data_IF_266476100306
#
_entry.id   IF_266476100306
#
_cell.length_a   1.000
_cell.length_b   1.000
_cell.length_c   1.000
_cell.angle_alpha   90.00
_cell.angle_beta   90.00
_cell.angle_gamma   90.00
#
_symmetry.space_group_name_H-M   'P 1'
#
loop_
_entity.id
_entity.type
_entity.pdbx_description
1 polymer ?
#
# COMPACT_ATOMS: atom_id res chain seq x y z
N UNK A 1 -6.91 -9.28 29.69
CA UNK A 1 -6.95 -10.31 28.50
C UNK A 1 -6.96 -8.88 27.46
N UNK A 2 -8.26 -8.51 27.52
CA UNK A 2 -8.36 -7.20 26.11
C UNK A 2 -7.37 -5.97 26.36
N UNK A 3 -6.66 -5.65 27.58
CA UNK A 3 -6.03 -4.76 28.30
C UNK A 3 -4.79 -4.59 27.44
N UNK A 4 -4.08 -5.86 27.38
CA UNK A 4 -2.60 -6.36 27.06
C UNK A 4 -2.49 -6.09 25.97
N UNK A 5 -3.67 -6.75 25.18
CA UNK A 5 -3.74 -6.48 23.03
C UNK A 5 -3.70 -5.39 22.92
N UNK A 6 -4.11 -4.31 23.69
CA UNK A 6 -4.62 -2.98 23.25
C UNK A 6 -3.58 -1.85 23.61
N UNK A 7 -2.60 -2.34 24.71
CA UNK A 7 -0.96 -1.74 24.91
C UNK A 7 -0.05 -2.31 23.63
N UNK A 8 -0.23 -3.40 23.10
CA UNK A 8 1.09 -3.40 22.41
C UNK A 8 0.78 -3.91 20.83
N UNK A 9 -0.90 -3.08 20.41
CA UNK A 9 -1.32 -2.86 19.14
C UNK A 9 -1.44 -1.35 19.14
N UNK A 10 -1.27 -0.69 20.22
CA UNK A 10 -1.59 1.44 20.14
C UNK A 10 -0.87 1.79 18.96
N UNK A 11 0.00 1.67 18.43
CA UNK A 11 1.09 2.15 17.39
C UNK A 11 0.08 1.50 16.12
N UNK A 12 -0.33 0.46 15.86
CA UNK A 12 -1.51 -0.06 14.71
C UNK A 12 -2.97 0.96 14.24
N UNK A 13 -3.27 0.65 15.48
CA UNK A 13 -4.65 1.43 15.95
C UNK A 13 -4.42 2.82 16.04
N UNK A 14 -3.46 3.46 16.01
CA UNK A 14 -2.94 5.15 15.97
C UNK A 14 -3.08 5.28 14.28
N UNK A 15 -2.24 4.73 13.41
CA UNK A 15 -2.32 4.50 12.17
C UNK A 15 -3.12 4.29 11.58
N UNK A 16 -3.77 3.17 11.53
CA UNK A 16 -5.46 2.95 11.33
C UNK A 16 -6.12 4.13 11.17
N UNK A 17 -6.06 4.56 12.28
CA UNK A 17 -6.92 5.80 12.77
C UNK A 17 -6.88 7.09 11.68
N UNK A 18 -4.88 7.33 11.69
CA UNK A 18 -5.14 8.17 11.04
C UNK A 18 -5.02 8.46 9.86
N UNK A 19 -4.94 7.22 9.14
CA UNK A 19 -5.03 6.52 7.44
C UNK A 19 -6.89 7.00 7.30
N UNK A 20 -7.49 6.04 8.27
CA UNK A 20 -8.59 6.21 7.91
C UNK A 20 -9.60 8.16 7.82
N UNK A 21 -8.96 8.64 8.95
CA UNK A 21 -9.31 10.06 9.02
C UNK A 21 -9.18 10.99 8.22
N UNK A 22 -7.41 10.80 7.66
CA UNK A 22 -7.13 11.26 6.04
C UNK A 22 -7.82 11.34 4.78
N UNK A 23 -8.25 9.79 4.66
CA UNK A 23 -8.54 8.89 3.41
C UNK A 23 -10.31 9.82 3.73
N UNK A 24 -10.88 9.83 4.91
CA UNK A 24 -12.68 10.40 4.51
C UNK A 24 -12.43 11.56 4.65
N UNK A 25 -11.54 12.21 4.83
CA UNK A 25 -11.07 13.88 4.74
C UNK A 25 -10.70 13.99 3.46
N UNK A 26 -10.05 13.15 2.65
CA UNK A 26 -9.62 13.09 0.77
C UNK A 26 -11.36 13.13 0.49
N UNK A 27 -11.52 11.76 1.30
CA UNK A 27 -13.25 11.37 0.02
C UNK A 27 -14.50 12.35 0.38
N UNK A 28 -14.45 13.16 0.93
CA UNK A 28 -14.85 14.39 1.59
C UNK A 28 -14.59 15.60 0.48
N UNK A 29 -13.42 15.89 0.59
CA UNK A 29 -13.24 17.22 0.16
C UNK A 29 -12.99 17.32 -1.33
N UNK A 30 -12.62 16.13 -1.83
CA UNK A 30 -12.45 16.36 -3.39
C UNK A 30 -13.93 16.10 -4.21
N UNK A 31 -13.87 16.76 -4.88
CA UNK A 31 -15.07 16.85 -5.88
C UNK A 31 -15.52 15.59 -6.73
N UNK A 32 -16.56 15.29 -6.92
CA UNK A 32 -16.76 14.19 -7.92
C UNK A 32 -16.32 14.01 -8.74
N UNK A 33 -15.57 12.98 -9.42
CA UNK A 33 -15.26 12.90 -10.65
C UNK A 33 -13.91 13.81 -11.24
N UNK A 34 -13.13 14.25 -10.34
CA UNK A 34 -12.30 14.93 -10.08
C UNK A 34 -10.83 14.08 -10.20
N UNK A 35 -11.11 13.07 -9.41
CA UNK A 35 -10.02 12.20 -9.18
C UNK A 35 -9.86 10.84 -10.69
N UNK A 36 -8.90 10.64 -10.92
CA UNK A 36 -8.67 10.29 -12.02
C UNK A 36 -9.20 8.91 -12.22
N UNK A 37 -10.18 8.82 -13.57
CA UNK A 37 -10.84 7.21 -13.47
C UNK A 37 -11.94 6.71 -12.85
N UNK A 38 -12.06 8.04 -11.70
CA UNK A 38 -13.55 7.95 -10.84
C UNK A 38 -15.05 7.65 -11.01
N UNK A 39 -15.40 8.44 -12.49
CA UNK A 39 -16.73 8.51 -13.42
C UNK A 39 -16.40 7.00 -13.90
N UNK A 40 -15.08 6.64 -14.82
CA UNK A 40 -15.34 5.43 -15.35
C UNK A 40 -15.24 4.09 -14.38
N UNK A 41 -14.57 4.10 -13.06
CA UNK A 41 -14.71 2.69 -12.11
C UNK A 41 -16.39 2.89 -11.57
N UNK A 42 -17.20 4.29 -12.03
CA UNK A 42 -18.36 4.24 -10.34
C UNK A 42 -19.56 4.03 -11.97
N UNK A 43 -19.11 4.46 -12.98
CA UNK A 43 -19.84 3.53 -14.55
C UNK A 43 -19.86 2.01 -14.61
N UNK A 44 -19.05 1.47 -13.60
CA UNK A 44 -18.56 0.01 -14.17
C UNK A 44 -19.42 -0.37 -12.95
N UNK A 45 -19.90 0.08 -12.03
CA UNK A 45 -20.18 -0.32 -10.60
C UNK A 45 -22.04 -0.19 -11.03
N UNK A 46 -22.19 0.68 -11.81
CA UNK A 46 -23.50 1.18 -12.08
C UNK A 46 -23.95 0.31 -13.16
N UNK A 47 -23.24 -0.05 -13.71
CA UNK A 47 -24.08 -1.40 -14.85
C UNK A 47 -23.88 -2.35 -13.94
N UNK A 48 -23.48 -2.88 -13.40
CA UNK A 48 -23.31 -4.17 -12.41
C UNK A 48 -24.76 -3.81 -11.59
N UNK A 49 -25.06 -2.55 -10.79
CA UNK A 49 -26.22 -2.39 -9.82
C UNK A 49 -27.07 -2.47 -10.47
N UNK A 50 -27.34 -2.03 -11.76
CA UNK A 50 -28.11 -1.97 -12.50
C UNK A 50 -28.52 -3.58 -13.21
N UNK A 51 -27.56 -4.37 -13.20
CA UNK A 51 -28.37 -5.79 -13.63
C UNK A 51 -27.75 -5.89 -15.15
N UNK A 52 -27.03 -5.17 -15.71
CA UNK A 52 -26.94 -4.90 -17.63
C UNK A 52 -25.61 -5.80 -17.31
N UNK A 53 -24.75 -6.66 -16.08
CA UNK A 53 -23.60 -7.48 -16.53
C UNK A 53 -22.34 -6.64 -16.89
N UNK A 54 -21.64 -7.32 -17.13
CA UNK A 54 -20.38 -6.68 -17.16
C UNK A 54 -20.05 -6.06 -18.30
N UNK A 55 -19.59 -4.37 -18.29
CA UNK A 55 -19.23 -4.30 -19.60
C UNK A 55 -18.32 -4.42 -19.95
N UNK A 56 -18.25 -4.92 -21.89
CA UNK A 56 -17.67 -4.95 -22.65
C UNK A 56 -17.02 -4.13 -23.68
N UNK A 57 -15.54 -4.10 -23.53
CA UNK A 57 -15.03 -3.12 -24.18
C UNK A 57 -15.13 -3.61 -26.00
N UNK A 58 -15.60 -2.66 -26.89
CA UNK A 58 -15.94 -3.21 -27.85
C UNK A 58 -15.57 -1.69 -29.01
N UNK A 59 -14.33 -1.90 -30.25
CA UNK A 59 -14.36 -0.71 -30.88
C UNK A 59 -15.44 0.09 -31.56
N UNK A 60 -16.51 -0.64 -31.66
CA UNK A 60 -18.05 -0.23 -32.22
C UNK A 60 -19.03 0.77 -30.98
N UNK A 61 -18.26 0.52 -29.46
CA UNK A 61 -19.54 0.85 -28.63
C UNK A 61 -18.35 1.15 -27.22
N UNK A 62 -17.76 2.06 -26.93
CA UNK A 62 -17.01 2.35 -26.05
C UNK A 62 -17.86 2.19 -24.68
N UNK A 63 -17.74 1.75 -23.57
CA UNK A 63 -18.97 1.43 -22.75
C UNK A 63 -18.41 2.75 -21.40
N UNK A 64 -19.27 3.32 -21.03
CA UNK A 64 -18.61 4.46 -19.81
C UNK A 64 -17.55 4.25 -19.02
N UNK A 65 -17.74 3.17 -18.93
CA UNK A 65 -16.53 2.11 -17.88
C UNK A 65 -15.24 2.39 -19.07
N UNK A 66 -15.07 2.80 -20.26
CA UNK A 66 -14.03 2.72 -20.98
C UNK A 66 -12.88 1.28 -21.09
N UNK A 67 -11.66 2.04 -20.66
CA UNK A 67 -10.52 1.90 -19.89
C UNK A 67 -10.61 0.46 -18.95
N UNK A 68 -11.71 1.03 -17.78
CA UNK A 68 -11.68 0.51 -16.69
C UNK A 68 -12.81 -0.33 -16.59
N UNK A 69 -13.32 -0.82 -18.26
CA UNK A 69 -13.95 -2.29 -18.38
C UNK A 69 -13.31 -3.34 -18.70
N UNK A 70 -11.80 -3.27 -18.42
CA UNK A 70 -11.01 -4.12 -18.87
C UNK A 70 -10.34 -5.05 -16.96
N UNK A 71 -10.66 -3.93 -16.79
CA UNK A 71 -9.98 -4.29 -14.39
C UNK A 71 -10.69 -5.44 -14.28
N UNK A 72 -9.90 -6.57 -13.40
CA UNK A 72 -10.95 -7.53 -12.72
C UNK A 72 -11.93 -6.75 -11.85
N UNK A 73 -13.26 -7.92 -11.58
CA UNK A 73 -14.23 -7.24 -11.26
C UNK A 73 -14.56 -6.87 -9.70
N UNK A 74 -13.97 -7.68 -9.12
CA UNK A 74 -14.25 -7.86 -7.66
C UNK A 74 -14.59 -6.74 -6.83
N UNK A 75 -13.59 -5.50 -6.98
CA UNK A 75 -14.39 -4.50 -6.70
C UNK A 75 -15.70 -3.85 -6.76
N UNK A 76 -16.12 -3.89 -8.01
CA UNK A 76 -16.77 -3.61 -9.33
C UNK A 76 -17.79 -4.15 -8.19
N UNK A 77 -17.86 -5.18 -8.34
CA UNK A 77 -19.16 -6.49 -7.80
C UNK A 77 -19.16 -5.79 -5.77
N UNK A 78 -18.06 -5.70 -5.63
CA UNK A 78 -18.41 -5.22 -3.89
C UNK A 78 -19.52 -3.90 -3.83
N UNK A 79 -18.96 -2.93 -4.68
CA UNK A 79 -19.18 -1.64 -4.67
C UNK A 79 -21.09 -1.85 -5.12
N UNK A 80 -21.30 -2.67 -6.27
CA UNK A 80 -22.75 -2.79 -6.45
C UNK A 80 -23.25 -3.40 -5.15
N UNK A 81 -23.09 -4.17 -4.87
CA UNK A 81 -23.57 -4.68 -3.88
C UNK A 81 -23.94 -4.15 -2.59
N UNK A 82 -22.93 -2.85 -2.54
CA UNK A 82 -23.71 -2.37 -1.29
C UNK A 82 -24.01 -0.95 -1.81
N UNK A 83 -24.38 -0.33 -3.06
CA UNK A 83 -25.18 0.62 -3.84
C UNK A 83 -26.43 0.23 -4.54
N UNK A 84 -26.62 -1.27 -5.03
CA UNK A 84 -27.93 -1.40 -6.09
C UNK A 84 -29.26 -0.95 -5.57
N UNK A 85 -29.65 -0.49 -4.31
CA UNK A 85 -30.72 -0.55 -3.87
C UNK A 85 -30.63 1.44 -4.07
N UNK A 86 -30.13 1.82 -4.97
CA UNK A 86 -29.68 3.46 -4.36
C UNK A 86 -30.36 4.10 -5.68
N UNK A 87 -31.33 4.51 -5.96
CA UNK A 87 -31.32 5.13 -7.66
C UNK A 87 -30.76 6.40 -7.91
N UNK A 88 -29.86 5.42 -8.89
CA UNK A 88 -28.36 6.44 -9.40
C UNK A 88 -28.89 7.20 -11.09
N UNK A 89 -30.04 7.07 -11.60
CA UNK A 89 -30.56 7.67 -12.85
C UNK A 89 -30.12 9.11 -13.37
N UNK A 90 -29.37 9.73 -12.18
CA UNK A 90 -29.17 11.10 -11.52
C UNK A 90 -27.90 11.10 -12.60
N UNK A 91 -26.71 9.79 -12.18
CA UNK A 91 -25.52 10.03 -12.66
C UNK A 91 -24.81 11.04 -14.49
N UNK A 92 -25.75 10.74 -14.94
CA UNK A 92 -25.71 11.17 -16.41
C UNK A 92 -25.64 13.20 -16.37
N UNK A 93 -26.35 12.89 -15.23
CA UNK A 93 -26.74 15.42 -15.01
C UNK A 93 -24.87 15.24 -14.02
N UNK A 94 -24.76 14.21 -13.51
CA UNK A 94 -23.29 14.75 -12.53
C UNK A 94 -22.44 15.11 -13.66
N UNK A 95 -22.12 14.23 -14.43
CA UNK A 95 -21.19 14.02 -14.93
C UNK A 95 -20.89 15.29 -16.39
N UNK A 96 -21.25 16.43 -16.08
CA UNK A 96 -21.34 17.86 -16.94
C UNK A 96 -19.88 17.99 -16.80
N UNK A 97 -19.33 17.78 -18.07
CA UNK A 97 -17.92 18.17 -18.44
C UNK A 97 -18.13 19.63 -18.62
N UNK A 98 -16.68 20.42 -18.10
CA UNK A 98 -16.77 22.04 -18.65
C UNK A 98 -16.24 22.21 -19.46
N UNK A 99 -17.13 23.14 -20.73
CA UNK A 99 -16.36 23.38 -21.78
C UNK A 99 -14.93 24.10 -21.71
N UNK A 100 -15.25 24.73 -20.13
CA UNK A 100 -13.52 25.58 -20.03
C UNK A 100 -12.34 24.96 -19.72
N UNK A 101 -12.14 23.09 -19.56
CA UNK A 101 -11.57 22.78 -19.17
C UNK A 101 -9.93 22.79 -20.34
N UNK A 102 -8.67 22.92 -19.20
CA UNK A 102 -7.73 23.32 -20.29
C UNK A 102 -6.65 22.03 -20.34
N UNK A 103 -6.88 21.04 -20.87
CA UNK A 103 -6.34 20.26 -20.63
C UNK A 103 -4.88 20.26 -22.05
N UNK A 104 -5.27 21.01 -23.17
CA UNK A 104 -4.40 21.33 -24.02
C UNK A 104 -3.80 22.72 -24.38
N UNK A 105 -3.64 23.41 -23.73
CA UNK A 105 -3.18 25.21 -23.41
C UNK A 105 -2.07 24.85 -23.91
N UNK A 106 -1.66 25.25 -24.78
CA UNK A 106 0.04 25.26 -24.27
C UNK A 106 0.83 26.59 -23.58
N UNK A 107 2.12 25.44 -22.63
CA UNK A 107 2.26 26.48 -21.42
C UNK A 107 1.67 26.94 -20.65
N UNK A 108 2.53 27.12 -19.34
CA UNK A 108 1.76 27.82 -18.10
C UNK A 108 0.90 28.80 -18.29
N UNK A 109 -0.29 28.50 -18.50
CA UNK A 109 -1.44 29.64 -18.58
C UNK A 109 -2.05 28.98 -16.99
N UNK A 110 -2.72 30.56 -16.53
CA UNK A 110 -4.02 30.03 -15.98
C UNK A 110 -4.66 29.76 -16.30
N UNK A 111 -5.58 28.41 -16.18
CA UNK A 111 -6.23 27.67 -16.94
C UNK A 111 -7.55 27.00 -16.22
N UNK A 112 -8.69 26.91 -16.50
CA UNK A 112 -8.94 26.13 -15.42
C UNK A 112 -9.01 24.39 -15.37
N UNK A 113 -8.79 24.08 -14.32
CA UNK A 113 -8.10 22.69 -13.94
C UNK A 113 -9.53 21.70 -13.93
N UNK A 114 -10.42 22.22 -13.95
CA UNK A 114 -12.00 21.17 -13.05
C UNK A 114 -12.15 20.73 -14.71
N UNK A 115 -12.00 19.21 -14.32
CA UNK A 115 -12.73 18.70 -15.82
C UNK A 115 -14.10 18.62 -15.91
N UNK A 116 -15.01 18.38 -14.54
CA UNK A 116 -16.63 18.81 -14.11
C UNK A 116 -16.59 19.73 -13.60
N UNK A 117 -18.09 20.30 -13.89
CA UNK A 117 -18.84 21.48 -13.26
C UNK A 117 -19.77 20.83 -12.28
N UNK A 118 -19.10 21.28 -11.03
CA UNK A 118 -19.92 20.79 -9.37
C UNK A 118 -21.26 22.06 -9.33
N UNK A 119 -22.14 21.11 -8.79
CA UNK A 119 -23.09 22.02 -8.37
C UNK A 119 -23.44 21.81 -7.07
N UNK A 120 -24.16 22.90 -5.97
CA UNK A 120 -25.02 22.55 -5.26
C UNK A 120 -25.60 20.90 -4.66
N UNK A 121 -25.38 19.94 -5.79
CA UNK A 121 -26.05 18.70 -5.85
C UNK A 121 -25.16 17.79 -4.95
N UNK A 122 -23.91 18.30 -4.71
CA UNK A 122 -22.73 17.17 -4.42
C UNK A 122 -22.55 17.67 -2.47
N UNK A 123 -23.11 18.42 -2.22
CA UNK A 123 -23.09 18.97 -0.96
C UNK A 123 -24.44 17.97 -0.12
N UNK A 124 -23.55 18.01 0.90
CA UNK A 124 -24.47 17.31 2.29
C UNK A 124 -26.07 17.76 2.42
N UNK A 125 -27.04 17.23 2.82
CA UNK A 125 -26.79 15.32 2.91
C UNK A 125 -26.81 14.90 1.11
N UNK A 126 -26.34 13.69 1.14
CA UNK A 126 -25.91 13.07 -0.45
C UNK A 126 -27.02 11.95 -1.06
N UNK A 127 -27.74 12.22 -1.66
CA UNK A 127 -28.37 11.54 -2.63
C UNK A 127 -28.62 11.06 -3.43
N UNK A 128 -29.43 9.84 -4.19
CA UNK A 128 -28.76 9.50 -5.44
C UNK A 128 -27.46 8.85 -5.64
N UNK A 129 -26.97 9.41 -7.15
CA UNK A 129 -25.64 8.69 -7.59
C UNK A 129 -24.04 9.30 -6.50
N UNK A 130 -24.75 10.71 -6.14
CA UNK A 130 -23.79 11.02 -5.07
C UNK A 130 -23.55 10.20 -3.95
N UNK A 131 -24.16 9.70 -3.65
CA UNK A 131 -24.74 9.00 -2.16
C UNK A 131 -23.77 7.78 -2.38
N UNK A 132 -24.31 7.31 -3.71
CA UNK A 132 -23.30 5.82 -4.19
C UNK A 132 -22.14 5.81 -4.26
N UNK A 133 -21.75 7.35 -4.33
CA UNK A 133 -20.11 7.72 -4.70
C UNK A 133 -19.31 7.45 -3.76
N UNK A 134 -19.90 7.98 -2.89
CA UNK A 134 -19.58 8.62 -1.22
C UNK A 134 -19.17 6.46 -0.59
N UNK A 135 -20.41 6.37 -1.20
CA UNK A 135 -20.38 5.04 -0.17
C UNK A 135 -19.08 3.91 -1.20
N UNK A 136 -19.06 3.85 -2.25
CA UNK A 136 -18.12 3.29 -2.77
C UNK A 136 -16.52 4.07 -2.86
N UNK A 137 -16.48 4.91 -2.52
CA UNK A 137 -15.26 5.95 -1.96
C UNK A 137 -14.98 5.22 -0.29
N UNK A 138 -15.82 5.20 0.41
CA UNK A 138 -15.71 4.69 1.77
C UNK A 138 -15.63 3.15 1.78
N UNK A 139 -16.08 2.26 0.55
CA UNK A 139 -15.51 1.23 0.62
C UNK A 139 -14.12 1.12 0.25
N UNK A 140 -13.27 1.56 -0.82
CA UNK A 140 -11.83 1.91 -1.01
C UNK A 140 -11.26 2.18 0.24
N UNK A 141 -11.76 2.93 1.06
CA UNK A 141 -11.19 3.52 2.68
C UNK A 141 -11.00 2.48 3.35
N UNK A 142 -11.89 1.40 3.30
CA UNK A 142 -12.00 0.71 4.26
C UNK A 142 -11.19 -0.76 3.83
N UNK A 143 -10.99 -0.94 2.28
CA UNK A 143 -9.80 -1.91 1.81
C UNK A 143 -8.65 -1.21 1.82
N UNK A 144 -8.20 -0.26 1.95
CA UNK A 144 -7.25 0.17 2.49
C UNK A 144 -6.83 0.38 3.65
N UNK A 145 -7.69 0.03 4.69
CA UNK A 145 -7.09 0.17 6.06
C UNK A 145 -7.23 -1.78 6.54
N UNK A 146 -7.81 -2.33 5.79
CA UNK A 146 -7.35 -4.23 5.21
C UNK A 146 -6.25 -4.07 5.09
N UNK A 147 -5.94 -3.34 4.07
CA UNK A 147 -4.47 -3.58 3.68
C UNK A 147 -3.16 -3.29 5.24
N UNK A 148 -3.46 -1.82 5.31
CA UNK A 148 -2.57 -1.70 6.24
C UNK A 148 -2.75 -2.79 7.58
N UNK A 149 -3.77 -3.11 8.02
CA UNK A 149 -4.03 -3.90 8.90
C UNK A 149 -3.24 -5.41 8.64
N UNK A 150 -3.31 -6.02 7.81
CA UNK A 150 -2.94 -7.43 6.79
C UNK A 150 -0.56 -7.01 6.72
N UNK A 151 -0.84 -6.13 6.54
CA UNK A 151 0.48 -5.68 6.18
C UNK A 151 0.84 -5.35 7.79
N UNK A 152 0.49 -5.38 8.60
CA UNK A 152 0.93 -5.46 9.95
C UNK A 152 0.99 -6.81 10.80
N UNK A 153 -0.04 -7.56 10.17
CA UNK A 153 -0.17 -8.80 11.13
C UNK A 153 0.60 -9.99 10.24
N UNK A 154 1.20 -9.81 9.10
CA UNK A 154 2.08 -10.47 8.27
C UNK A 154 3.38 -10.00 8.54
N UNK A 155 3.28 -8.80 9.09
CA UNK A 155 4.99 -8.23 9.63
C UNK A 155 5.14 -8.96 10.87
N UNK A 156 4.06 -9.08 11.60
CA UNK A 156 4.35 -10.07 13.13
C UNK A 156 4.53 -11.51 12.88
N UNK A 157 3.70 -11.62 11.87
CA UNK A 157 3.82 -12.87 11.54
C UNK A 157 5.72 -13.85 11.60
N UNK A 158 5.85 -12.95 10.16
CA UNK A 158 7.27 -12.93 9.94
C UNK A 158 8.95 -12.42 10.66
N UNK A 159 8.42 -11.29 11.55
CA UNK A 159 8.93 -11.03 12.86
C UNK A 159 8.86 -12.12 13.88
N UNK A 160 8.32 -12.67 14.27
CA UNK A 160 8.01 -13.98 15.24
C UNK A 160 8.72 -15.34 14.64
N UNK A 161 8.69 -15.37 13.60
CA UNK A 161 9.55 -16.53 12.84
C UNK A 161 10.69 -16.46 12.80
N UNK A 162 11.67 -17.12 13.82
CA UNK A 162 13.28 -17.17 14.10
C UNK A 162 14.42 -17.83 13.16
N UNK A 163 13.30 -18.14 11.99
CA UNK A 163 13.79 -18.83 10.84
C UNK A 163 15.08 -17.87 9.84
N UNK A 164 14.26 -16.16 10.01
CA UNK A 164 15.16 -14.93 9.04
C UNK A 164 16.28 -14.86 9.97
N UNK A 165 15.83 -14.69 11.19
CA UNK A 165 16.98 -14.06 12.22
C UNK A 165 18.32 -15.50 12.53
N UNK A 166 17.82 -16.93 12.09
CA UNK A 166 18.87 -17.36 12.31
C UNK A 166 19.92 -17.73 11.03
N UNK A 167 19.02 -17.53 9.69
CA UNK A 167 19.81 -17.81 8.29
C UNK A 167 20.37 -15.93 8.24
N UNK A 168 20.25 -14.97 9.03
CA UNK A 168 21.05 -13.86 9.01
C UNK A 168 22.21 -13.70 9.64
N UNK A 169 22.19 -14.63 10.76
CA UNK A 169 23.30 -14.94 12.09
C UNK A 169 24.44 -15.98 11.16
N UNK A 170 23.89 -17.15 10.21
CA UNK A 170 24.73 -17.91 9.55
C UNK A 170 25.79 -17.39 8.66
N UNK A 171 24.15 -16.15 7.59
CA UNK A 171 25.52 -15.18 7.38
C UNK A 171 26.85 -14.43 7.51
N UNK A 172 26.52 -13.91 8.37
CA UNK A 172 27.04 -12.83 9.02
C UNK A 172 28.19 -13.84 9.74
N UNK A 173 28.12 -15.41 10.24
CA UNK A 173 28.99 -16.13 10.86
C UNK A 173 30.17 -16.73 9.17
N UNK A 174 29.26 -16.94 8.78
CA UNK A 174 30.58 -17.43 7.04
C UNK A 174 31.49 -15.94 6.44
N UNK A 175 30.74 -15.11 6.61
CA UNK A 175 31.61 -14.01 5.99
C UNK A 175 32.96 -13.15 7.21
N UNK A 176 32.98 -13.96 8.13
CA UNK A 176 34.30 -13.45 9.17
C UNK A 176 35.04 -14.96 8.44
N UNK A 177 36.56 -14.12 7.92
CA UNK A 177 37.62 -15.17 7.65
C UNK A 177 38.27 -15.27 8.92
N UNK A 178 37.60 -16.80 9.78
CA UNK A 178 38.68 -16.98 10.68
C UNK A 178 39.49 -16.60 10.78
N UNK A 179 40.27 -15.78 11.75
CA UNK A 179 41.54 -16.05 12.45
C UNK A 179 41.63 -16.69 13.60
N UNK A 180 41.51 -17.86 12.91
CA UNK A 180 42.22 -19.14 13.44
C UNK A 180 43.71 -19.14 13.60
N UNK A 181 44.08 -18.25 15.11
CA UNK A 181 45.26 -17.90 15.34
C UNK A 181 45.77 -19.73 16.26
N UNK A 182 46.28 -20.70 15.42
CA UNK A 182 46.80 -21.50 14.80
C UNK A 182 48.32 -21.42 15.66
N UNK A 183 48.34 -21.28 16.88
CA UNK A 183 49.25 -21.46 17.93
C UNK A 183 50.41 -22.86 17.90
N UNK A 184 50.37 -23.38 16.72
CA UNK A 184 51.69 -24.74 16.50
C UNK A 184 52.86 -24.40 17.59
N UNK A 185 52.59 -25.33 18.28
CA UNK A 185 54.19 -25.31 19.20
C UNK A 185 55.20 -25.29 18.39
N UNK A 186 56.13 -24.81 17.46
CA UNK A 186 57.00 -25.17 17.22
C UNK A 186 58.12 -25.42 18.44
N UNK A 187 58.66 -26.80 18.21
CA UNK A 187 59.79 -27.53 19.24
C UNK A 187 60.85 -26.38 18.91
N UNK A 188 60.84 -25.54 20.53
CA UNK A 188 62.31 -25.03 20.33
C UNK A 188 63.15 -26.14 21.20
N UNK A 189 64.10 -26.21 20.11
CA UNK A 189 65.38 -27.23 20.60
C UNK A 189 66.30 -26.32 21.82
N UNK A 190 66.23 -27.19 22.56
CA UNK A 190 67.30 -26.63 23.67
C UNK A 190 68.38 -26.57 23.75
N UNK A 191 69.30 -25.08 24.42
CA UNK A 191 70.59 -25.04 24.55
C UNK A 191 70.81 -25.85 25.74
N UNK A 192 71.50 -27.36 25.56
CA UNK A 192 72.40 -27.98 26.49
C UNK A 192 73.75 -27.32 26.80
N UNK A 193 73.61 -26.48 28.41
CA UNK A 193 74.69 -26.19 29.00
C UNK A 193 75.95 -26.73 28.86
N UNK A 194 76.44 -26.10 28.36
CA UNK A 194 78.09 -27.29 27.84
C UNK A 194 78.84 -27.28 29.42
N UNK A 195 79.22 -28.65 29.33
CA UNK A 195 80.26 -29.16 29.81
C UNK A 195 81.20 -28.72 30.69
N UNK A 196 81.71 -28.84 32.20
CA UNK A 196 82.79 -29.02 32.60
C UNK A 196 83.76 -28.68 32.53
N UNK A 197 84.28 -28.11 33.90
CA UNK A 197 85.23 -27.44 34.49
C UNK A 197 86.07 -28.35 34.59
N UNK A 198 87.18 -28.67 33.52
CA UNK A 198 88.93 -29.31 34.50
C UNK A 198 90.01 -28.78 33.70
N UNK A 199 91.23 -28.89 34.50
CA UNK A 199 92.35 -28.32 34.05
C UNK A 199 92.80 -26.86 33.83
N UNK A 200 93.53 -25.97 34.26
CA UNK A 200 94.36 -26.04 35.39
C UNK A 200 95.69 -25.48 35.16
N UNK A 201 96.21 -24.29 35.81
CA UNK A 201 97.71 -24.15 35.77
C UNK A 201 98.35 -23.49 34.95
N UNK A 202 99.35 -21.92 35.60
CA UNK A 202 100.41 -21.35 34.79
C UNK A 202 100.47 -20.54 34.23
N UNK A 203 100.61 -18.98 34.37
CA UNK A 203 101.37 -18.40 35.26
C UNK A 203 101.36 -17.21 35.89
#
# INVERSE_FOLDING_TARGET
MIRHLWRDHRAIIFVVAIYSALALFYSVTTPLFETPDEREHFAFVQSLAQGRGLPVQSLENTPRAQQEASQPPLYYFAAAALTFWIDTSDFPALAWENPHYGFNVPGIVNDNKNLFIHTTRENFPYTGAVLAIHLARLLSVLFGAFAVIFIYLLAREFGSSSVIASEARCADRDLRPGISGDRRRVRGVRPAISFYQRRGQQR
#
